data_IF_257126255543
#
_entry.id   IF_257126255543
#
_cell.length_a   1.000
_cell.length_b   1.000
_cell.length_c   1.000
_cell.angle_alpha   90.00
_cell.angle_beta   90.00
_cell.angle_gamma   90.00
#
_symmetry.space_group_name_H-M   'P 1'
#
loop_
_entity.id
_entity.type
_entity.pdbx_description
1 polymer ?
#
# COMPACT_ATOMS: atom_id res chain seq x y z
N UNK A 1 14.65 36.43 13.69
CA UNK A 1 13.00 36.70 12.95
C UNK A 1 13.60 36.55 11.81
N UNK A 2 13.47 35.55 10.70
CA UNK A 2 13.90 35.57 9.59
C UNK A 2 13.55 36.71 8.51
N UNK A 3 14.20 36.95 7.69
CA UNK A 3 14.31 38.28 7.12
C UNK A 3 13.54 37.90 5.44
N UNK A 4 13.21 38.61 4.96
CA UNK A 4 11.92 39.00 3.83
C UNK A 4 12.55 38.14 2.68
N UNK A 5 13.42 38.58 2.44
CA UNK A 5 14.18 37.91 1.25
C UNK A 5 14.35 36.56 1.56
N UNK A 6 14.94 36.28 2.67
CA UNK A 6 15.21 34.57 2.81
C UNK A 6 13.69 33.76 2.69
N UNK A 7 12.76 34.73 3.24
CA UNK A 7 11.29 33.87 3.14
C UNK A 7 11.05 33.89 1.48
N UNK A 8 11.42 34.27 0.54
CA UNK A 8 10.61 34.82 -0.51
C UNK A 8 12.00 33.72 -1.23
N UNK A 9 12.70 33.24 -1.39
CA UNK A 9 13.76 32.47 -1.56
C UNK A 9 13.17 30.93 -1.09
N UNK A 10 12.97 30.87 0.23
CA UNK A 10 12.96 29.85 0.92
C UNK A 10 11.19 29.46 0.13
N UNK A 11 10.48 29.97 -0.51
CA UNK A 11 8.82 30.10 -0.93
C UNK A 11 9.39 29.84 -2.73
N UNK A 12 10.53 30.18 -3.30
CA UNK A 12 11.33 29.72 -4.55
C UNK A 12 11.61 28.25 -4.79
N UNK A 13 12.02 27.70 -3.26
CA UNK A 13 12.87 26.40 -3.12
C UNK A 13 11.00 25.64 -2.78
N UNK A 14 10.13 25.96 -2.17
CA UNK A 14 8.90 25.12 -1.53
C UNK A 14 8.89 24.79 -3.62
N UNK A 15 8.89 25.54 -4.71
CA UNK A 15 8.59 24.79 -5.90
C UNK A 15 9.01 23.99 -6.68
N UNK A 16 10.43 23.76 -6.22
CA UNK A 16 11.55 22.77 -6.63
C UNK A 16 10.89 21.71 -5.31
N UNK A 17 10.69 21.42 -4.42
CA UNK A 17 10.75 20.59 -3.27
C UNK A 17 9.38 19.64 -3.75
N UNK A 18 8.60 20.80 -4.17
CA UNK A 18 7.06 20.08 -4.78
C UNK A 18 7.19 19.30 -6.29
N UNK A 19 7.96 19.73 -6.74
CA UNK A 19 8.24 18.84 -8.19
C UNK A 19 9.12 17.24 -7.61
N UNK A 20 9.96 17.12 -6.58
CA UNK A 20 10.10 16.34 -5.91
C UNK A 20 9.00 15.27 -5.48
N UNK A 21 8.16 16.22 -4.64
CA UNK A 21 7.17 15.36 -4.05
C UNK A 21 6.28 14.68 -4.65
N UNK A 22 5.98 15.72 -6.19
CA UNK A 22 5.21 14.85 -7.27
C UNK A 22 5.86 13.46 -8.00
N UNK A 23 6.87 13.45 -8.38
CA UNK A 23 7.58 12.28 -8.78
C UNK A 23 7.70 11.34 -7.93
N UNK A 24 7.82 11.69 -6.58
CA UNK A 24 7.67 10.76 -5.40
C UNK A 24 7.01 9.90 -5.27
N UNK A 25 5.61 10.81 -5.06
CA UNK A 25 4.18 10.31 -5.14
C UNK A 25 3.66 9.66 -5.94
N UNK A 26 4.18 9.99 -7.38
CA UNK A 26 3.53 9.21 -8.47
C UNK A 26 4.64 7.86 -8.44
N UNK A 27 5.47 7.64 -7.93
CA UNK A 27 6.28 6.70 -8.16
C UNK A 27 5.75 5.46 -7.10
N UNK A 28 5.61 6.33 -6.10
CA UNK A 28 5.18 5.31 -4.98
C UNK A 28 3.48 4.96 -5.09
N UNK A 29 2.61 5.65 -5.19
CA UNK A 29 1.49 5.36 -6.17
C UNK A 29 1.55 4.38 -6.94
N UNK A 30 2.52 4.36 -8.13
CA UNK A 30 2.37 3.27 -8.70
C UNK A 30 2.72 2.20 -8.63
N UNK A 31 3.67 1.88 -7.31
CA UNK A 31 3.87 0.68 -7.23
C UNK A 31 2.89 0.15 -6.31
N UNK A 32 2.13 0.86 -5.75
CA UNK A 32 1.24 0.36 -5.35
C UNK A 32 -0.54 -0.31 -6.22
N UNK A 33 -0.67 1.28 -7.39
CA UNK A 33 -1.71 -0.03 -8.40
C UNK A 33 -1.21 -0.82 -9.16
N UNK A 34 0.13 -0.76 -9.29
CA UNK A 34 0.54 -2.26 -10.36
C UNK A 34 0.94 -3.32 -9.65
N UNK A 35 1.26 -3.64 -8.72
CA UNK A 35 1.40 -4.75 -7.92
C UNK A 35 -0.06 -5.30 -7.65
N UNK A 36 0.13 -6.49 -8.47
CA UNK A 36 -1.37 -7.34 -8.07
C UNK A 36 -1.46 -7.70 -6.60
N UNK A 37 -0.25 -8.26 -6.31
CA UNK A 37 -0.23 -8.85 -4.83
C UNK A 37 -0.32 -8.06 -3.65
N UNK A 38 -0.16 -6.95 -3.76
CA UNK A 38 -0.97 -6.13 -2.77
C UNK A 38 -2.30 -6.33 -2.41
N UNK A 39 -3.26 -5.96 -3.77
CA UNK A 39 -4.42 -5.97 -3.77
C UNK A 39 -4.94 -7.49 -3.40
N UNK A 40 -4.00 -8.15 -3.76
CA UNK A 40 -4.85 -10.04 -3.65
C UNK A 40 -4.57 -9.99 -2.17
N UNK A 41 -3.43 -9.22 -0.79
CA UNK A 41 -3.14 -9.73 0.32
C UNK A 41 -4.24 -8.66 0.90
N UNK A 42 -4.61 -7.37 0.82
CA UNK A 42 -4.67 -6.28 1.37
C UNK A 42 -5.94 -5.46 0.77
N UNK A 43 -6.86 -5.99 -0.24
CA UNK A 43 -7.66 -5.46 -0.57
C UNK A 43 -7.39 -4.58 -1.66
N UNK A 44 -8.44 -4.03 -2.50
CA UNK A 44 -8.28 -3.12 -3.59
C UNK A 44 -8.46 -1.66 -3.18
N UNK A 45 -8.98 -1.60 -1.61
CA UNK A 45 -8.53 -0.50 -0.89
C UNK A 45 -6.80 0.23 -0.94
N UNK A 46 -5.66 -0.64 -1.08
CA UNK A 46 -4.64 -0.17 -2.08
C UNK A 46 -4.35 -0.09 -3.13
N UNK A 47 -4.78 -0.60 -4.15
CA UNK A 47 -5.02 0.39 -5.24
C UNK A 47 -5.73 1.78 -5.60
N UNK A 48 -7.03 2.00 -4.81
CA UNK A 48 -7.64 3.46 -4.48
C UNK A 48 -6.66 4.14 -4.35
N UNK A 49 -5.54 3.94 -2.52
CA UNK A 49 -4.66 4.82 -1.90
C UNK A 49 -3.89 4.72 -3.11
N UNK A 50 -3.39 4.14 -3.87
CA UNK A 50 -2.40 4.02 -4.92
C UNK A 50 -2.39 5.60 -6.14
N UNK A 51 -3.79 5.28 -6.52
CA UNK A 51 -4.51 5.96 -7.11
C UNK A 51 -4.68 7.73 -6.48
N UNK A 52 -5.24 7.51 -5.22
CA UNK A 52 -5.12 8.62 -4.52
C UNK A 52 -3.88 9.64 -4.42
N UNK A 53 -2.42 8.73 -4.39
CA UNK A 53 -1.17 9.31 -4.21
C UNK A 53 -0.71 9.84 -5.62
N UNK A 54 -0.97 9.20 -6.62
CA UNK A 54 -0.68 9.98 -7.45
C UNK A 54 -1.61 10.88 -7.94
N UNK A 55 -2.82 11.20 -7.58
CA UNK A 55 -3.62 12.59 -7.83
C UNK A 55 -3.07 13.31 -7.41
N UNK A 56 -2.49 13.31 -5.91
CA UNK A 56 -1.85 13.99 -5.39
C UNK A 56 -0.64 14.57 -5.35
N UNK A 57 0.15 13.58 -6.16
CA UNK A 57 1.52 13.91 -6.82
C UNK A 57 0.97 15.00 -7.77
N UNK A 58 0.00 14.68 -8.60
CA UNK A 58 0.11 15.37 -10.05
C UNK A 58 -0.65 16.49 -9.40
N UNK A 59 -1.22 16.99 -7.99
CA UNK A 59 -1.27 18.54 -7.70
C UNK A 59 -0.13 19.17 -6.87
N UNK A 60 0.51 18.43 -6.89
CA UNK A 60 1.75 18.55 -6.22
C UNK A 60 2.57 19.90 -7.50
N UNK A 61 2.59 19.44 -8.29
CA UNK A 61 2.61 20.57 -9.97
C UNK A 61 2.11 21.50 -9.86
N UNK A 62 0.62 22.08 -9.08
CA UNK A 62 0.46 23.16 -8.85
C UNK A 62 0.62 24.12 -8.10
N UNK A 63 1.48 23.42 -7.02
CA UNK A 63 2.24 24.02 -5.85
C UNK A 63 3.44 24.49 -6.50
N UNK A 64 3.73 23.86 -7.30
CA UNK A 64 5.36 24.21 -7.60
C UNK A 64 5.15 25.61 -8.72
N UNK A 65 4.54 25.82 -9.65
CA UNK A 65 3.66 26.86 -10.18
C UNK A 65 3.47 27.58 -9.45
N UNK A 66 2.65 27.56 -8.36
CA UNK A 66 2.00 28.61 -7.34
C UNK A 66 3.10 29.28 -6.89
N UNK A 67 3.98 28.59 -6.09
CA UNK A 67 5.20 28.49 -5.23
C UNK A 67 6.27 30.05 -5.70
N UNK A 68 7.02 29.54 -7.22
CA UNK A 68 7.55 29.83 -8.12
C UNK A 68 6.46 31.76 -8.37
N UNK A 69 5.21 31.34 -8.84
CA UNK A 69 4.69 32.84 -9.33
C UNK A 69 4.95 33.44 -8.02
N UNK A 70 4.46 33.01 -6.42
CA UNK A 70 4.21 33.86 -5.87
C UNK A 70 5.59 34.35 -4.93
N UNK A 71 6.54 33.98 -5.56
CA UNK A 71 7.90 34.28 -4.92
C UNK A 71 8.38 35.30 -5.91
N UNK A 72 8.09 35.50 -7.27
CA UNK A 72 8.05 36.57 -8.45
C UNK A 72 6.96 37.91 -8.20
N UNK A 73 6.13 37.67 -7.41
CA UNK A 73 4.71 38.29 -7.67
C UNK A 73 4.37 38.28 -6.06
N UNK A 74 4.25 40.29 -5.77
CA UNK A 74 3.98 40.45 -4.36
C UNK A 74 2.41 40.23 -4.01
N UNK A 75 1.59 39.36 -4.70
CA UNK A 75 0.36 39.13 -4.73
C UNK A 75 0.19 37.64 -3.19
N UNK A 76 -0.70 38.97 -2.93
CA UNK A 76 -1.26 37.85 -1.25
C UNK A 76 -2.31 36.83 -1.80
N UNK A 77 -3.00 36.74 -2.89
CA UNK A 77 -4.08 36.57 -3.42
C UNK A 77 -3.41 34.85 -3.73
N UNK A 78 -2.39 35.15 -4.67
CA UNK A 78 -1.61 33.58 -4.59
C UNK A 78 -1.15 33.31 -3.72
N UNK A 79 -0.26 33.79 -3.00
CA UNK A 79 0.00 33.59 -1.48
C UNK A 79 -1.05 32.22 -0.52
N UNK A 80 -2.43 32.94 -0.60
CA UNK A 80 -3.80 32.20 -0.16
C UNK A 80 -3.72 31.12 -0.95
N UNK A 81 -3.78 30.89 -2.44
CA UNK A 81 -4.17 29.78 -3.13
C UNK A 81 -3.31 28.54 -2.74
N UNK A 82 -1.51 29.37 -2.66
CA UNK A 82 -0.71 28.38 -2.50
C UNK A 82 -0.81 27.65 -0.95
N UNK A 83 -1.54 28.45 -0.07
CA UNK A 83 -1.75 28.02 1.27
C UNK A 83 -2.82 27.04 1.23
N UNK A 84 -4.11 27.03 0.57
CA UNK A 84 -4.89 26.65 0.62
C UNK A 84 -4.59 25.06 0.18
N UNK A 85 -3.74 25.11 -0.96
CA UNK A 85 -3.57 24.06 -2.24
C UNK A 85 -3.05 22.77 -0.97
N UNK A 86 -1.50 23.92 -0.36
CA UNK A 86 -0.63 22.89 1.19
C UNK A 86 -1.55 22.35 1.74
N UNK A 87 -2.45 22.81 2.54
CA UNK A 87 -3.43 22.48 3.59
C UNK A 87 -4.36 21.18 2.69
N UNK A 88 -4.45 21.40 1.37
CA UNK A 88 -5.63 20.36 0.93
C UNK A 88 -4.18 18.66 0.62
N UNK A 89 -3.09 19.33 0.13
CA UNK A 89 -2.07 18.05 -0.50
C UNK A 89 -1.74 17.48 0.95
N UNK A 90 -1.44 18.36 1.94
CA UNK A 90 -1.26 17.61 3.19
C UNK A 90 -2.40 16.69 3.79
N UNK A 91 -3.66 17.29 3.63
CA UNK A 91 -4.87 16.38 4.51
C UNK A 91 -4.76 15.12 3.16
N UNK A 92 -4.97 15.27 1.99
CA UNK A 92 -4.81 13.77 0.81
C UNK A 92 -3.73 12.95 1.26
N UNK A 93 -2.52 13.58 1.33
CA UNK A 93 -1.15 12.50 1.82
C UNK A 93 -1.40 11.84 3.00
N UNK A 94 -1.60 12.52 3.90
CA UNK A 94 -2.01 11.60 5.25
C UNK A 94 -3.01 10.91 5.31
N UNK A 95 -4.37 11.21 4.55
CA UNK A 95 -5.24 10.03 4.82
C UNK A 95 -4.85 8.74 4.16
N UNK A 96 -4.29 9.45 2.70
CA UNK A 96 -3.74 8.29 2.05
C UNK A 96 -2.58 7.29 2.27
N UNK A 97 -1.66 7.73 2.81
CA UNK A 97 -0.68 7.53 3.68
C UNK A 97 -1.07 6.37 4.98
N UNK A 98 -1.94 7.52 5.96
CA UNK A 98 -2.60 6.40 6.74
C UNK A 98 -3.29 5.07 6.91
N UNK A 99 -4.23 5.25 5.46
CA UNK A 99 -5.14 3.93 5.08
C UNK A 99 -4.19 2.88 4.46
N UNK A 100 -3.10 3.24 4.14
CA UNK A 100 -2.26 2.06 3.39
C UNK A 100 -1.46 1.80 4.35
N UNK A 101 -1.23 2.27 5.58
CA UNK A 101 -0.50 2.15 6.87
C UNK A 101 -1.31 1.34 7.90
N UNK A 102 -2.50 1.81 7.91
CA UNK A 102 -3.17 0.43 8.69
C UNK A 102 -3.74 -0.19 8.16
N UNK A 103 -3.80 -0.66 6.65
CA UNK A 103 -4.65 -2.04 5.74
C UNK A 103 -3.27 -2.99 5.74
N UNK A 104 -1.53 -2.25 5.77
CA UNK A 104 -0.83 -3.05 6.19
C UNK A 104 -0.39 -3.65 7.41
N UNK A 105 -0.76 -3.63 8.23
CA UNK A 105 -0.68 -3.60 9.81
C UNK A 105 -1.90 -4.91 9.95
N UNK A 106 -2.76 -4.91 9.20
CA UNK A 106 -4.32 -5.71 9.49
C UNK A 106 -3.79 -6.74 9.35
N UNK A 107 -2.65 -7.70 9.27
CA UNK A 107 -2.82 -9.31 9.33
C UNK A 107 -1.55 -9.60 10.51
N UNK A 108 -0.79 -8.52 11.19
CA UNK A 108 -0.51 -8.29 12.51
C UNK A 108 -1.27 -8.18 13.48
N UNK A 109 -2.66 -7.30 13.41
CA UNK A 109 -3.11 -7.02 13.85
C UNK A 109 -4.23 -8.25 14.63
N UNK A 110 -4.87 -8.63 13.81
CA UNK A 110 -5.61 -10.02 13.48
C UNK A 110 -4.79 -10.98 14.53
N UNK A 111 -3.32 -11.49 14.31
CA UNK A 111 -3.06 -12.49 14.87
C UNK A 111 -1.18 -12.15 14.96
N UNK A 112 -1.14 -11.69 16.25
CA UNK A 112 1.05 -11.42 16.16
C UNK A 112 1.42 -12.69 15.60
N UNK A 113 2.88 -12.08 14.41
CA UNK A 113 3.00 -13.09 13.50
C UNK A 113 4.00 -14.56 14.20
N UNK A 114 4.24 -14.48 15.40
CA UNK A 114 4.74 -15.52 16.18
C UNK A 114 3.33 -16.74 16.23
N UNK A 115 2.51 -16.25 16.65
CA UNK A 115 1.37 -17.24 16.87
C UNK A 115 0.84 -17.44 15.44
N UNK A 116 1.08 -16.88 14.25
CA UNK A 116 0.83 -16.87 12.77
C UNK A 116 1.44 -17.68 12.87
N UNK A 117 3.14 -17.91 13.11
CA UNK A 117 3.93 -19.47 12.65
C UNK A 117 3.12 -20.36 13.53
N UNK A 118 2.90 -20.39 14.22
CA UNK A 118 2.85 -21.82 15.64
C UNK A 118 1.20 -21.75 14.84
N UNK A 119 0.13 -21.41 14.29
CA UNK A 119 -0.96 -21.81 14.01
C UNK A 119 -0.47 -22.66 12.46
N UNK A 120 0.31 -21.91 11.69
CA UNK A 120 0.54 -23.02 11.10
C UNK A 120 1.74 -24.10 10.56
N UNK A 121 2.16 -24.50 11.50
CA UNK A 121 3.38 -25.02 12.37
C UNK A 121 2.23 -25.93 12.41
N UNK A 122 2.53 -27.55 12.61
CA UNK A 122 2.01 -28.75 12.68
C UNK A 122 2.18 -29.23 14.04
N UNK A 123 3.28 -29.89 14.70
CA UNK A 123 3.55 -29.90 16.11
C UNK A 123 3.54 -28.74 16.84
N UNK A 124 3.84 -27.52 16.61
CA UNK A 124 3.06 -26.53 17.15
C UNK A 124 1.54 -25.90 17.97
N UNK A 125 0.96 -26.56 16.39
CA UNK A 125 -0.49 -26.60 15.83
C UNK A 125 -1.33 -27.63 17.30
N UNK A 126 -0.98 -28.90 17.32
CA UNK A 126 -1.35 -29.84 18.23
C UNK A 126 -0.74 -29.82 19.19
N UNK A 127 -0.07 -28.83 19.77
CA UNK A 127 0.77 -28.53 21.24
C UNK A 127 -0.35 -27.51 21.50
N UNK A 128 -0.82 -26.87 20.71
CA UNK A 128 -1.43 -25.77 21.38
C UNK A 128 -3.07 -25.75 22.32
N UNK A 129 -3.49 -25.06 22.99
CA UNK A 129 -4.48 -25.69 24.15
C UNK A 129 -6.15 -25.24 23.30
N UNK A 130 -6.78 -25.73 23.40
CA UNK A 130 -8.04 -25.79 22.86
C UNK A 130 -8.28 -24.36 23.14
N UNK A 131 -8.31 -23.52 23.62
CA UNK A 131 -8.67 -22.00 23.23
C UNK A 131 -7.57 -21.25 21.96
N UNK A 132 -6.46 -21.81 22.25
CA UNK A 132 -5.18 -20.96 21.12
C UNK A 132 -5.76 -21.56 20.12
N UNK A 133 -5.93 -22.93 19.77
CA UNK A 133 -6.48 -23.80 18.59
C UNK A 133 -7.68 -22.37 18.12
N UNK A 134 -8.61 -22.32 18.76
CA UNK A 134 -9.94 -21.29 18.35
C UNK A 134 -9.20 -20.33 18.14
N UNK A 135 -8.25 -19.42 18.41
CA UNK A 135 -7.82 -18.04 17.84
C UNK A 135 -7.12 -18.82 16.76
N UNK A 136 -6.26 -19.70 16.06
CA UNK A 136 -5.87 -19.96 15.17
C UNK A 136 -7.41 -20.31 13.77
N UNK A 137 -8.18 -20.77 14.35
CA UNK A 137 -9.32 -21.38 13.39
C UNK A 137 -9.94 -19.81 13.16
N UNK A 138 -10.23 -19.03 13.95
CA UNK A 138 -10.17 -17.39 13.41
C UNK A 138 -9.59 -16.90 12.69
N UNK A 139 -8.00 -17.31 12.55
CA UNK A 139 -7.15 -16.50 11.61
C UNK A 139 -7.36 -17.14 10.48
N UNK A 140 -7.53 -18.78 10.21
CA UNK A 140 -8.01 -19.05 8.86
C UNK A 140 -9.08 -18.50 8.40
N UNK A 141 -10.04 -18.27 9.40
CA UNK A 141 -11.31 -17.60 8.40
C UNK A 141 -11.05 -16.02 8.44
N UNK A 142 -9.79 -15.69 8.35
CA UNK A 142 -10.14 -14.12 8.42
C UNK A 142 -9.85 -13.72 6.70
N UNK A 143 -9.80 -12.45 6.58
CA UNK A 143 -9.57 -11.80 5.53
C UNK A 143 -8.45 -11.94 4.87
N UNK A 144 -7.50 -11.63 5.78
CA UNK A 144 -5.91 -11.29 6.10
C UNK A 144 -5.77 -13.12 5.37
N UNK A 145 -6.08 -13.74 5.74
CA UNK A 145 -5.12 -15.62 5.53
C UNK A 145 -6.13 -15.62 4.09
N UNK A 146 -7.71 -14.99 3.96
CA UNK A 146 -7.60 -15.41 2.58
C UNK A 146 -7.11 -14.66 1.96
N UNK A 147 -6.97 -13.69 1.90
CA UNK A 147 -5.57 -12.61 0.85
C UNK A 147 -4.65 -13.21 0.51
N UNK A 148 -3.95 -13.52 1.77
CA UNK A 148 -2.68 -14.78 1.71
C UNK A 148 -2.42 -15.60 0.73
N UNK A 149 -3.99 -16.68 0.79
CA UNK A 149 -4.07 -17.55 -0.07
C UNK A 149 -4.05 -17.11 -1.10
N UNK A 150 -4.81 -15.99 -1.88
CA UNK A 150 -4.56 -15.57 -3.26
C UNK A 150 -3.98 -15.10 -3.63
N UNK A 151 -3.02 -14.74 -2.79
CA UNK A 151 -1.39 -14.48 -3.39
C UNK A 151 -0.53 -15.45 -4.05
N UNK A 152 -0.49 -16.80 -3.08
CA UNK A 152 -0.35 -17.95 -3.35
C UNK A 152 -0.59 -18.36 -4.72
N UNK A 153 -2.00 -18.73 -4.78
CA UNK A 153 -2.64 -18.78 -5.94
C UNK A 153 -2.27 -18.45 -6.90
N UNK A 154 -2.18 -17.07 -6.57
CA UNK A 154 -1.28 -16.00 -8.08
C UNK A 154 0.37 -16.62 -8.32
N UNK A 155 1.39 -17.42 -6.93
CA UNK A 155 2.71 -17.63 -7.18
C UNK A 155 2.42 -18.94 -7.94
N UNK A 156 1.29 -20.07 -7.49
CA UNK A 156 1.42 -21.01 -7.61
C UNK A 156 1.03 -21.34 -9.16
N UNK A 157 -0.02 -20.73 -10.28
CA UNK A 157 0.00 -20.65 -11.49
C UNK A 157 0.97 -20.10 -11.88
N UNK A 158 1.57 -19.00 -11.36
CA UNK A 158 2.95 -18.67 -12.26
C UNK A 158 4.00 -19.41 -12.43
N UNK A 159 4.37 -20.44 -11.52
CA UNK A 159 5.14 -21.28 -10.90
C UNK A 159 5.30 -22.71 -11.99
N UNK A 160 3.52 -23.04 -11.49
CA UNK A 160 3.91 -24.41 -11.37
C UNK A 160 2.56 -24.60 -12.45
N UNK A 161 1.54 -24.09 -13.11
CA UNK A 161 0.71 -24.19 -14.03
C UNK A 161 0.99 -23.58 -15.68
N UNK A 162 2.13 -23.19 -15.72
CA UNK A 162 2.35 -22.12 -16.77
C UNK A 162 2.51 -20.78 -17.34
N UNK A 163 2.78 -19.87 -18.03
CA UNK A 163 2.86 -18.64 -18.42
C UNK A 163 4.01 -18.36 -19.18
N UNK A 164 4.20 -16.93 -19.47
CA UNK A 164 5.31 -16.34 -20.49
C UNK A 164 6.92 -16.56 -19.10
N UNK A 165 6.53 -15.92 -18.11
CA UNK A 165 7.65 -15.84 -16.63
C UNK A 165 7.68 -17.06 -16.12
N UNK A 166 7.00 -18.19 -16.33
CA UNK A 166 7.32 -19.60 -15.26
C UNK A 166 8.80 -19.98 -15.07
N UNK A 167 9.37 -19.18 -15.67
CA UNK A 167 11.18 -19.94 -15.12
C UNK A 167 11.49 -19.12 -14.10
N UNK A 168 10.89 -17.35 -13.60
CA UNK A 168 11.24 -16.88 -13.04
C UNK A 168 10.88 -16.77 -11.68
N UNK A 169 9.16 -16.65 -11.94
CA UNK A 169 8.23 -17.21 -11.03
C UNK A 169 8.49 -18.34 -10.17
N UNK A 170 9.16 -19.82 -10.44
CA UNK A 170 9.10 -21.01 -10.19
C UNK A 170 10.49 -20.81 -9.43
N UNK A 171 11.48 -20.26 -9.71
CA UNK A 171 13.12 -20.05 -9.01
C UNK A 171 12.19 -18.91 -7.17
N UNK A 172 11.79 -17.88 -7.83
CA UNK A 172 11.18 -17.08 -6.74
C UNK A 172 10.82 -17.74 -5.45
N UNK A 173 9.67 -18.55 -5.95
CA UNK A 173 8.78 -19.57 -4.84
C UNK A 173 9.47 -20.68 -4.36
N UNK A 174 10.36 -21.17 -4.96
CA UNK A 174 11.40 -22.52 -4.33
C UNK A 174 12.35 -21.83 -3.40
N UNK A 175 12.93 -20.50 -4.00
CA UNK A 175 13.50 -19.55 -2.69
C UNK A 175 12.98 -19.65 -2.19
N UNK A 176 11.80 -18.91 -1.97
CA UNK A 176 10.93 -18.37 -0.57
C UNK A 176 10.49 -19.46 0.16
N UNK A 177 10.42 -20.93 -0.11
CA UNK A 177 9.90 -21.67 0.48
C UNK A 177 11.35 -22.14 1.14
N UNK A 178 12.61 -21.99 0.48
CA UNK A 178 13.87 -22.57 1.05
C UNK A 178 14.10 -21.72 2.14
N UNK A 179 14.35 -20.38 2.27
CA UNK A 179 14.45 -19.23 2.85
C UNK A 179 13.47 -19.47 4.50
N UNK A 180 12.69 -19.45 3.88
CA UNK A 180 11.23 -19.86 5.07
C UNK A 180 11.07 -21.04 5.87
N UNK A 181 11.68 -22.24 5.34
CA UNK A 181 11.13 -23.52 5.23
C UNK A 181 9.98 -23.88 5.77
N UNK A 182 9.04 -23.71 4.36
CA UNK A 182 7.34 -23.50 4.19
C UNK A 182 7.18 -24.22 3.27
N UNK A 183 6.30 -24.77 3.05
CA UNK A 183 5.66 -25.32 1.52
C UNK A 183 4.20 -25.06 2.19
N UNK A 184 3.52 -24.87 0.59
CA UNK A 184 1.93 -24.27 0.50
C UNK A 184 1.99 -22.93 1.28
N UNK A 185 0.47 -22.84 1.34
CA UNK A 185 -0.06 -21.61 1.85
C UNK A 185 -0.16 -21.61 3.58
N UNK A 186 -1.00 -23.01 3.48
CA UNK A 186 -1.47 -23.66 4.69
C UNK A 186 -0.76 -24.27 5.64
N UNK A 187 -1.35 -24.49 6.85
CA UNK A 187 -1.06 -25.37 7.72
C UNK A 187 -1.06 -26.92 7.24
N UNK A 188 0.21 -27.94 7.35
CA UNK A 188 -0.05 -28.98 6.53
C UNK A 188 -0.99 -29.83 7.22
N UNK A 189 -1.57 -30.33 6.54
CA UNK A 189 -2.87 -31.29 6.99
C UNK A 189 -3.89 -30.69 8.10
N UNK A 190 -4.84 -31.52 8.14
CA UNK A 190 -6.30 -30.36 8.90
C UNK A 190 -6.97 -29.80 8.13
N UNK A 191 -7.02 -29.80 7.12
CA UNK A 191 -7.64 -29.40 6.06
C UNK A 191 -9.31 -29.63 6.24
N UNK A 192 -10.12 -28.28 5.93
CA UNK A 192 -11.52 -28.58 5.60
C UNK A 192 -11.81 -27.96 4.66
N UNK A 193 -13.00 -27.99 3.89
CA UNK A 193 -13.48 -27.15 2.57
C UNK A 193 -13.97 -26.19 3.53
N UNK A 194 -14.24 -24.45 3.45
CA UNK A 194 -15.33 -23.41 3.48
C UNK A 194 -16.00 -23.12 2.68
N UNK A 195 -17.30 -23.39 3.11
CA UNK A 195 -18.77 -22.60 1.76
C UNK A 195 -18.36 -21.23 1.92
N UNK A 196 -17.67 -20.63 2.68
CA UNK A 196 -17.54 -18.86 2.46
C UNK A 196 -17.29 -18.04 1.04
N UNK A 197 -17.52 -17.56 0.43
CA UNK A 197 -16.91 -16.68 0.16
C UNK A 197 -15.85 -16.04 -0.25
N UNK A 198 -14.99 -15.95 -1.26
CA UNK A 198 -13.48 -14.96 -0.56
C UNK A 198 -14.46 -13.70 -0.17
N UNK A 199 -13.58 -12.66 0.37
CA UNK A 199 -13.52 -11.27 0.71
C UNK A 199 -14.47 -10.51 -0.48
N UNK A 200 -15.71 -9.37 -0.61
CA UNK A 200 -15.41 -8.97 -1.89
C UNK A 200 -14.72 -7.49 -1.83
N UNK A 201 -14.11 -7.21 -1.07
CA UNK A 201 -12.99 -6.15 -0.99
C UNK A 201 -11.20 -6.86 -2.22
N UNK A 202 -11.29 -8.17 -1.92
CA UNK A 202 -10.33 -8.96 -2.84
C UNK A 202 -11.00 -8.86 -3.95
N UNK A 203 -9.76 -8.93 -4.87
CA UNK A 203 -9.68 -9.59 -6.74
C UNK A 203 -10.06 -10.90 -6.07
N UNK A 204 -11.16 -11.74 -7.26
CA UNK A 204 -11.23 -12.96 -7.71
C UNK A 204 -10.13 -13.94 -7.76
N UNK A 205 -10.62 -15.02 -6.71
CA UNK A 205 -9.47 -16.32 -7.18
C UNK A 205 -8.90 -16.77 -8.48
N UNK A 206 -8.33 -17.18 -8.62
CA UNK A 206 -7.09 -17.50 -9.91
C UNK A 206 -7.25 -18.91 -10.45
N UNK A 207 -7.45 -19.79 -9.44
CA UNK A 207 -7.05 -21.30 -9.23
C UNK A 207 -8.72 -22.08 -9.70
N UNK A 208 -8.91 -22.76 -11.23
CA UNK A 208 -9.83 -23.22 -11.29
C UNK A 208 -10.39 -24.31 -9.96
N UNK A 209 -11.39 -24.45 -9.76
CA UNK A 209 -11.86 -25.33 -8.59
C UNK A 209 -11.83 -24.63 -6.62
N UNK A 210 -10.84 -24.08 -6.96
CA UNK A 210 -10.15 -23.39 -5.67
C UNK A 210 -11.07 -21.94 -5.37
N UNK A 211 -11.74 -22.03 -6.48
CA UNK A 211 -12.43 -20.09 -6.42
C UNK A 211 -14.09 -20.29 -5.80
N UNK A 212 -14.66 -21.43 -5.59
CA UNK A 212 -16.14 -21.52 -4.84
C UNK A 212 -15.58 -22.20 -3.19
N UNK A 213 -14.63 -22.41 -2.85
CA UNK A 213 -14.12 -22.83 -1.45
C UNK A 213 -12.77 -22.46 -0.77
N UNK A 214 -13.26 -21.33 -0.01
CA UNK A 214 -11.77 -21.27 1.33
C UNK A 214 -11.62 -22.54 1.96
N UNK A 215 -10.02 -23.14 2.37
CA UNK A 215 -9.98 -23.95 2.80
C UNK A 215 -9.29 -23.38 4.02
N UNK A 216 -9.71 -23.98 4.72
CA UNK A 216 -9.57 -23.34 6.74
C UNK A 216 -9.29 -24.97 7.59
N UNK A 217 -8.22 -24.68 8.11
CA UNK A 217 -7.76 -25.80 8.56
C UNK A 217 -8.66 -26.06 10.17
N UNK A 218 -8.59 -27.44 10.46
CA UNK A 218 -9.64 -27.70 11.36
C UNK A 218 -9.13 -28.57 12.32
N UNK A 219 -9.75 -28.91 13.61
CA UNK A 219 -9.25 -29.75 14.65
C UNK A 219 -9.32 -31.14 14.10
N UNK A 220 -9.59 -31.80 12.94
CA UNK A 220 -9.89 -33.19 12.62
C UNK A 220 -8.23 -33.44 11.20
N UNK A 221 -8.40 -34.38 10.81
CA UNK A 221 -7.40 -34.94 10.01
C UNK A 221 -8.35 -35.06 8.17
N UNK A 222 -7.60 -34.01 7.82
CA UNK A 222 -8.02 -33.83 6.57
C UNK A 222 -6.75 -33.10 5.73
N UNK A 223 -7.20 -33.74 4.31
CA UNK A 223 -6.20 -33.07 3.57
C UNK A 223 -6.75 -32.20 2.68
N UNK A 224 -5.79 -31.75 1.69
CA UNK A 224 -6.28 -30.29 0.53
C UNK A 224 -6.97 -31.08 -0.20
N UNK A 225 -7.15 -30.48 -1.19
CA UNK A 225 -7.83 -30.64 -2.77
C UNK A 225 -6.80 -30.97 -3.28
N UNK A 226 -6.62 -31.90 -4.82
CA UNK A 226 -5.72 -32.16 -5.66
C UNK A 226 -5.15 -31.14 -6.52
N UNK A 227 -3.92 -31.16 -6.91
CA UNK A 227 -3.25 -30.61 -7.60
C UNK A 227 -2.70 -30.99 -8.37
N UNK A 228 -2.59 -30.54 -9.64
CA UNK A 228 -1.69 -30.96 -10.95
C UNK A 228 -0.13 -31.84 -9.61
N UNK A 229 0.79 -31.35 -9.35
CA UNK A 229 1.97 -32.07 -8.53
C UNK A 229 1.56 -33.19 -7.36
N UNK A 230 0.31 -33.15 -7.36
CA UNK A 230 -0.15 -34.43 -6.10
C UNK A 230 -1.58 -35.11 -7.00
N UNK A 231 -1.82 -36.26 -7.22
CA UNK A 231 -3.06 -37.08 -7.16
C UNK A 231 -3.40 -37.90 -6.60
N UNK A 232 -4.46 -37.38 -6.23
CA UNK A 232 -5.46 -37.80 -5.27
C UNK A 232 -5.81 -36.14 -4.23
N UNK A 233 -5.71 -36.32 -2.68
CA UNK A 233 -5.55 -35.35 -2.01
C UNK A 233 -4.17 -34.91 -1.06
N UNK A 234 -4.07 -33.50 -1.29
CA UNK A 234 -2.59 -33.31 -0.76
C UNK A 234 -2.38 -32.86 0.68
N UNK A 235 -1.33 -33.23 1.35
CA UNK A 235 -0.53 -32.63 2.33
C UNK A 235 -0.80 -31.00 2.93
N UNK A 236 0.00 -30.75 1.46
CA UNK A 236 0.01 -29.70 1.64
C UNK A 236 -0.91 -28.80 0.21
N UNK A 237 -1.33 -27.43 0.77
CA UNK A 237 -2.40 -26.56 -0.03
C UNK A 237 -1.27 -26.07 -1.48
N UNK A 238 -1.38 -26.14 -2.51
CA UNK A 238 -0.86 -25.58 -3.65
C UNK A 238 0.85 -25.82 -3.22
N UNK A 239 1.09 -27.00 -3.48
CA UNK A 239 2.52 -27.26 -3.29
C UNK A 239 3.05 -26.91 -4.37
N UNK A 240 4.35 -25.94 -4.62
CA UNK A 240 5.31 -25.73 -5.51
C UNK A 240 6.55 -26.39 -5.10
N UNK A 241 7.04 -27.37 -6.25
CA UNK A 241 8.36 -27.79 -6.47
C UNK A 241 8.21 -29.84 -5.32
N UNK A 242 9.48 -29.80 -4.93
CA UNK A 242 9.34 -30.73 -4.46
C UNK A 242 9.03 -30.61 -3.11
N UNK A 243 8.81 -30.19 -2.56
CA UNK A 243 8.40 -30.07 -1.23
C UNK A 243 7.20 -30.95 -0.95
N UNK A 244 6.18 -30.73 -1.65
CA UNK A 244 4.71 -31.10 -1.70
C UNK A 244 5.04 -33.11 -1.75
N UNK A 245 5.95 -33.42 -1.88
CA UNK A 245 6.01 -34.70 -1.94
C UNK A 245 7.02 -35.53 -0.50
N UNK A 246 7.34 -34.48 0.45
CA UNK A 246 7.37 -34.39 1.66
C UNK A 246 6.70 -35.10 2.48
N UNK A 247 7.16 -36.07 3.53
CA UNK A 247 6.12 -36.69 4.63
C UNK A 247 6.00 -34.97 5.42
N UNK A 248 4.75 -35.21 6.11
CA UNK A 248 4.31 -34.02 7.25
C UNK A 248 5.01 -34.52 7.86
N UNK A 249 6.04 -33.66 9.11
CA UNK A 249 6.37 -33.85 10.25
C UNK A 249 5.24 -33.04 11.14
N UNK A 250 6.28 -32.81 12.53
CA UNK A 250 5.63 -31.72 13.69
C UNK A 250 6.17 -30.51 13.05
N UNK A 251 7.55 -30.37 12.43
CA UNK A 251 7.97 -29.07 11.84
C UNK A 251 7.78 -28.33 10.54
N UNK A 252 6.78 -28.92 10.12
CA UNK A 252 5.87 -28.75 8.45
C UNK A 252 5.59 -27.67 8.90
N UNK A 253 5.42 -26.55 8.09
CA UNK A 253 4.63 -25.36 8.26
C UNK A 253 4.13 -24.92 6.74
N UNK A 254 3.43 -24.03 6.32
CA UNK A 254 2.56 -23.05 5.63
C UNK A 254 3.45 -22.21 5.39
N UNK A 255 3.40 -21.26 4.22
CA UNK A 255 4.17 -20.03 3.97
C UNK A 255 3.31 -18.82 4.19
N UNK A 256 1.52 -19.01 4.14
CA UNK A 256 0.86 -17.90 4.69
C UNK A 256 1.62 -16.52 5.13
N UNK A 257 1.72 -16.77 6.81
CA UNK A 257 2.50 -15.72 7.29
C UNK A 257 3.60 -15.37 6.75
N UNK A 258 4.39 -15.52 5.84
CA UNK A 258 5.61 -15.33 5.94
C UNK A 258 5.31 -14.47 4.29
N UNK A 259 4.36 -14.78 3.45
CA UNK A 259 4.05 -13.98 2.64
C UNK A 259 3.59 -12.51 3.41
N UNK A 260 2.33 -13.12 3.94
CA UNK A 260 1.22 -12.16 4.57
C UNK A 260 2.45 -10.85 4.71
N UNK A 261 3.70 -11.37 5.94
CA UNK A 261 4.58 -10.15 6.40
C UNK A 261 5.70 -9.92 5.01
N UNK A 262 5.60 -10.55 4.10
CA UNK A 262 6.30 -9.66 3.39
C UNK A 262 6.02 -8.32 2.59
N UNK A 263 4.98 -9.22 2.15
CA UNK A 263 3.93 -7.85 1.10
C UNK A 263 3.39 -7.03 1.93
N UNK A 264 3.27 -6.88 3.88
CA UNK A 264 2.38 -6.28 4.19
C UNK A 264 3.60 -4.68 4.59
N UNK A 265 5.09 -5.32 4.85
CA UNK A 265 6.13 -4.70 5.17
C UNK A 265 6.57 -3.55 4.20
N UNK A 266 6.34 -4.56 2.84
CA UNK A 266 6.37 -3.29 1.32
C UNK A 266 6.33 -2.33 1.27
N UNK A 267 4.21 -2.39 1.32
CA UNK A 267 3.19 -1.54 2.28
C UNK A 267 3.49 -0.46 3.11
N UNK A 268 3.74 -1.61 4.26
CA UNK A 268 4.13 -0.24 5.50
C UNK A 268 5.49 0.58 4.75
N UNK A 269 6.34 0.26 4.79
CA UNK A 269 8.08 0.67 3.89
C UNK A 269 7.04 1.97 2.88
N UNK A 270 6.31 2.02 1.70
CA UNK A 270 5.93 2.82 1.07
C UNK A 270 5.02 3.93 2.06
N UNK A 271 4.04 3.32 2.59
CA UNK A 271 3.30 4.14 3.60
C UNK A 271 3.93 5.07 4.32
N UNK A 272 4.74 4.79 5.03
CA UNK A 272 6.01 5.49 5.87
C UNK A 272 6.61 6.31 5.09
N UNK A 273 7.00 6.18 3.93
CA UNK A 273 7.66 7.17 3.08
C UNK A 273 6.76 8.06 2.91
N UNK A 274 5.53 7.65 1.98
CA UNK A 274 4.81 8.68 2.27
C UNK A 274 4.10 9.47 3.28
N UNK A 275 3.95 9.37 4.07
CA UNK A 275 4.09 9.99 5.57
C UNK A 275 4.92 11.00 6.22
N UNK A 276 6.45 10.21 6.32
CA UNK A 276 7.13 10.86 6.10
C UNK A 276 7.54 12.35 5.34
N UNK A 277 7.14 12.12 4.26
CA UNK A 277 7.24 13.31 3.47
C UNK A 277 6.28 14.33 3.35
N UNK A 278 5.17 13.95 4.33
CA UNK A 278 4.00 15.61 4.81
C UNK A 278 5.14 16.40 5.89
N UNK A 279 6.28 16.19 6.07
CA UNK A 279 6.56 17.14 6.72
C UNK A 279 7.09 18.41 6.07
N UNK A 280 7.20 18.32 4.45
CA UNK A 280 7.77 19.64 3.78
C UNK A 280 6.74 20.42 3.13
N UNK A 281 5.15 20.07 2.95
CA UNK A 281 3.82 20.83 3.07
C UNK A 281 3.97 21.80 4.21
N UNK A 282 4.21 20.97 5.50
CA UNK A 282 4.18 21.46 6.92
C UNK A 282 5.32 22.91 6.87
N UNK A 283 6.48 22.54 6.56
CA UNK A 283 7.41 23.93 6.47
C UNK A 283 6.69 24.59 5.70
N UNK A 284 6.64 24.49 4.43
CA UNK A 284 5.66 24.99 3.56
C UNK A 284 4.58 26.09 3.46
N UNK A 285 3.50 25.59 4.37
CA UNK A 285 2.69 26.19 5.24
C UNK A 285 3.54 27.15 5.95
N UNK A 286 3.87 26.74 7.56
CA UNK A 286 4.69 27.97 8.32
C UNK A 286 5.24 28.96 7.56
N UNK A 287 5.78 28.44 6.26
CA UNK A 287 6.49 29.78 5.77
C UNK A 287 5.77 30.60 5.11
N UNK A 288 4.38 29.81 4.33
CA UNK A 288 3.64 30.79 3.82
C UNK A 288 2.74 31.65 4.83
N UNK A 289 2.25 31.31 5.48
CA UNK A 289 2.08 31.45 6.50
C UNK A 289 2.75 33.26 7.50
N UNK A 290 4.15 32.96 7.61
CA UNK A 290 5.45 34.09 7.80
C UNK A 290 4.83 35.15 7.27
N UNK A 291 5.02 34.77 5.84
CA UNK A 291 5.28 35.90 4.46
C UNK A 291 3.79 36.32 4.11
N UNK A 292 2.85 35.79 4.53
CA UNK A 292 1.32 36.56 4.63
C UNK A 292 1.38 38.01 6.09
N UNK A 293 1.71 37.34 7.17
CA UNK A 293 2.29 38.46 7.96
C UNK A 293 2.73 39.48 7.78
N UNK A 294 3.80 39.02 7.12
CA UNK A 294 5.41 40.11 6.81
C UNK A 294 4.80 41.12 5.63
N UNK A 295 4.33 40.63 4.35
CA UNK A 295 3.64 41.48 3.31
C UNK A 295 2.28 42.32 3.36
N UNK A 296 1.67 42.44 5.40
CA UNK A 296 0.74 42.76 5.87
C UNK A 296 0.94 44.45 4.89
N UNK A 297 1.78 44.85 4.98
CA UNK A 297 2.05 46.46 4.78
C UNK A 297 2.53 46.72 3.16
N UNK A 298 2.19 46.19 2.31
CA UNK A 298 2.92 45.74 0.87
C UNK A 298 1.24 45.45 0.29
N UNK A 299 0.36 45.89 0.73
CA UNK A 299 -1.30 45.85 0.07
C UNK A 299 -1.44 47.02 -0.75
N UNK A 300 -0.47 46.63 -2.00
CA UNK A 300 -0.28 47.40 -3.47
C UNK A 300 -1.89 46.72 -3.68
N UNK A 301 -3.28 47.62 -3.84
CA UNK A 301 -4.15 47.51 -4.87
C UNK A 301 -3.46 47.59 -6.11
N UNK A 302 -4.26 46.90 -7.05
CA UNK A 302 -3.43 47.44 -8.26
C UNK A 302 -4.04 48.90 -8.66
N UNK A 303 -2.66 49.61 -9.17
CA UNK A 303 -3.15 50.72 -9.35
C UNK A 303 -4.26 50.80 -10.34
N UNK A 304 -5.50 51.22 -10.44
CA UNK A 304 -6.27 51.70 -11.58
C UNK A 304 -5.93 53.11 -11.85
N UNK A 305 -4.61 53.00 -13.10
CA UNK A 305 -4.70 54.31 -13.64
C UNK A 305 -5.83 54.22 -14.61
N UNK A 306 -6.80 54.78 -13.85
CA UNK A 306 -7.64 55.53 -14.90
C UNK A 306 -7.05 56.44 -15.77
N UNK A 307 -6.68 55.48 -17.24
CA UNK A 307 -6.56 56.25 -18.19
C UNK A 307 -7.51 57.49 -18.48
N UNK A 308 -7.21 58.85 -18.11
CA UNK A 308 -7.49 60.00 -18.87
C UNK A 308 -7.80 60.18 -19.89
N UNK A 309 -8.85 59.34 -21.07
CA UNK A 309 -8.90 59.60 -22.53
C UNK A 309 -9.85 61.02 -22.05
N UNK A 310 -9.10 61.85 -22.06
CA UNK A 310 -9.45 63.72 -22.28
C UNK A 310 -8.19 63.73 -23.23
N UNK A 311 -8.22 63.62 -24.48
CA UNK A 311 -7.67 64.27 -25.54
C UNK A 311 -8.58 65.53 -26.21
N UNK A 312 -8.19 66.95 -25.24
CA UNK A 312 -7.75 68.37 -25.10
C UNK A 312 -7.83 68.28 -26.92
N UNK A 313 -8.81 68.34 -27.80
CA UNK A 313 -8.43 68.98 -29.15
C UNK A 313 -8.66 70.72 -28.86
N UNK A 314 -7.94 71.30 -28.31
CA UNK A 314 -8.40 72.56 -28.44
C UNK A 314 -7.06 72.99 -30.11
N UNK A 315 -7.87 72.84 -31.12
CA UNK A 315 -6.79 73.75 -32.38
C UNK A 315 -7.65 74.90 -32.73
N UNK A 316 -7.06 76.05 -32.73
CA UNK A 316 -8.21 77.38 -33.47
C UNK A 316 -7.39 77.20 -35.20
#
# INVERSE_FOLDING_TARGET
MFDKESLIQFMAGSGCYSIVQMILLVVLGALLVDNEHYHQLLGLRIRDVGGGLIFTGVFYLFTAVLGLATARTKNKCLLLAQLILLVFLLFFQTVMGGVALTASRAPSLALSYGAQVACLTVGKYEALSDQDKQTCQHFFRSDEFAGAMLVWQSYYIKSAVGGDDTGSYRAMVLEFQRDNFCCGYGLPIHCTPDTSSFPSSHPDPVVPKWDDQRQVCSNTTGLYLPTPECQGACSFALPSGTCGKNPVTGVSRGCAAFVSKQLSTQVQVIAAIALAFVVFPIIFIIGSVCLCFKRRDQDVRPQIEFASKVKIHAEM
#
